data_IF_116113748614
#
_entry.id   IF_116113748614
#
_cell.length_a   1.000
_cell.length_b   1.000
_cell.length_c   1.000
_cell.angle_alpha   90.00
_cell.angle_beta   90.00
_cell.angle_gamma   90.00
#
_symmetry.space_group_name_H-M   'P 1'
#
loop_
_entity.id
_entity.type
_entity.pdbx_description
1 polymer ?
#
# COMPACT_ATOMS: atom_id res chain seq x y z
N UNK A 1 -4.00 -12.15 13.81
CA UNK A 1 -4.47 -11.86 12.12
C UNK A 1 -4.73 -10.71 11.46
N UNK A 2 -4.32 -10.97 10.56
CA UNK A 2 -4.25 -9.81 9.27
C UNK A 2 -5.50 -9.34 8.80
N UNK A 3 -5.60 -7.73 9.15
CA UNK A 3 -6.91 -7.43 8.67
C UNK A 3 -6.99 -7.13 7.60
N UNK A 4 -8.36 -7.25 6.89
CA UNK A 4 -8.47 -6.39 5.62
C UNK A 4 -7.60 -5.43 5.29
N UNK A 5 -7.55 -4.24 5.75
CA UNK A 5 -6.71 -3.07 5.13
C UNK A 5 -4.96 -3.96 4.44
N UNK A 6 -4.66 -4.32 5.31
CA UNK A 6 -2.91 -4.94 5.34
C UNK A 6 -3.41 -5.81 4.32
N UNK A 7 -4.29 -7.06 3.87
CA UNK A 7 -4.32 -7.76 3.06
C UNK A 7 -4.15 -7.30 1.92
N UNK A 8 -5.03 -5.97 1.31
CA UNK A 8 -5.29 -4.92 0.64
C UNK A 8 -4.55 -4.13 0.00
N UNK A 9 -3.78 -4.01 0.73
CA UNK A 9 -2.53 -3.08 0.79
C UNK A 9 -1.18 -4.09 0.38
N UNK A 10 -1.11 -5.16 0.71
CA UNK A 10 0.26 -5.99 -0.15
C UNK A 10 -0.71 -6.49 -1.41
N UNK A 11 -1.97 -6.39 -1.49
CA UNK A 11 -2.71 -6.58 -2.93
C UNK A 11 -2.16 -5.82 -3.89
N UNK A 12 -2.39 -4.25 -3.71
CA UNK A 12 -1.82 -3.50 -4.13
C UNK A 12 -0.89 -3.17 -4.73
N UNK A 13 0.65 -3.57 -3.25
CA UNK A 13 1.48 -3.38 -3.64
C UNK A 13 2.50 -4.12 -4.71
N UNK A 14 1.76 -5.37 -4.62
CA UNK A 14 2.06 -6.43 -5.71
C UNK A 14 1.58 -6.34 -6.81
N UNK A 15 0.73 -5.69 -7.37
CA UNK A 15 -0.04 -5.12 -7.95
C UNK A 15 0.69 -4.26 -8.99
N UNK A 16 0.98 -3.02 -8.30
CA UNK A 16 2.19 -1.51 -8.44
C UNK A 16 3.25 -2.26 -8.95
N UNK A 17 4.01 -3.81 -8.42
CA UNK A 17 5.62 -3.56 -8.54
C UNK A 17 5.41 -4.84 -9.80
N UNK A 18 4.33 -5.17 -10.08
CA UNK A 18 4.25 -5.76 -11.65
C UNK A 18 4.51 -4.84 -12.95
N UNK A 19 4.03 -3.49 -12.34
CA UNK A 19 3.86 -2.49 -13.22
C UNK A 19 4.70 -1.53 -13.18
N UNK A 20 6.26 -1.78 -12.48
CA UNK A 20 7.22 -0.69 -12.01
C UNK A 20 7.93 -0.14 -13.60
N UNK A 21 7.79 -1.01 -14.82
CA UNK A 21 8.25 0.11 -15.62
C UNK A 21 7.42 0.68 -16.94
N UNK A 22 6.34 0.52 -16.11
CA UNK A 22 5.29 1.00 -17.06
C UNK A 22 4.50 2.87 -16.13
N UNK A 23 3.47 2.94 -16.80
CA UNK A 23 2.94 4.16 -16.35
C UNK A 23 2.48 4.02 -15.31
N UNK A 24 2.44 5.15 -14.41
CA UNK A 24 1.33 4.84 -12.68
C UNK A 24 0.14 3.99 -13.39
N UNK A 25 -0.33 3.13 -12.21
CA UNK A 25 -1.83 2.71 -12.42
C UNK A 25 -3.08 3.85 -11.83
N UNK A 26 -4.14 3.69 -12.53
CA UNK A 26 -5.32 4.24 -12.27
C UNK A 26 -5.57 3.37 -11.20
N UNK A 27 -6.26 4.33 -10.04
CA UNK A 27 -7.07 3.47 -8.68
C UNK A 27 -7.89 2.61 -9.30
N UNK A 28 -8.63 3.26 -9.91
CA UNK A 28 -9.88 2.19 -10.64
C UNK A 28 -9.47 0.65 -11.50
N UNK A 29 -8.22 0.66 -11.99
CA UNK A 29 -7.61 -0.48 -12.70
C UNK A 29 -7.15 -1.38 -11.74
N UNK A 30 -6.83 -1.28 -10.62
CA UNK A 30 -6.42 -1.63 -9.20
C UNK A 30 -7.46 -2.53 -7.96
N UNK A 31 -8.93 -1.47 -8.62
CA UNK A 31 -9.34 -2.13 -7.41
C UNK A 31 -10.45 -3.43 -8.49
N UNK A 32 -10.29 -2.80 -9.60
CA UNK A 32 -11.31 -3.83 -10.42
C UNK A 32 -10.13 -5.36 -10.87
N UNK A 33 -9.25 -4.95 -10.62
CA UNK A 33 -8.06 -6.23 -11.03
C UNK A 33 -7.94 -7.03 -9.74
N UNK A 34 -8.05 -6.43 -8.92
CA UNK A 34 -7.48 -7.65 -7.38
C UNK A 34 -9.41 -7.49 -6.39
N UNK A 35 -10.53 -6.78 -6.80
CA UNK A 35 -11.80 -7.18 -6.48
C UNK A 35 -11.69 -6.69 -4.92
N UNK A 36 -11.46 -5.16 -5.03
CA UNK A 36 -11.05 -4.67 -3.93
C UNK A 36 -12.16 -2.87 -3.49
N UNK A 37 -12.86 -3.09 -2.96
CA UNK A 37 -13.63 -1.57 -2.85
C UNK A 37 -13.27 -0.25 -3.19
N UNK A 38 -13.08 0.53 -4.42
CA UNK A 38 -12.45 1.42 -4.62
C UNK A 38 -12.38 2.47 -3.43
N UNK A 39 -13.12 2.79 -2.64
CA UNK A 39 -13.43 3.75 -1.58
C UNK A 39 -12.34 3.36 -0.60
N UNK A 40 -12.28 2.24 -0.49
CA UNK A 40 -11.37 1.24 0.89
C UNK A 40 -9.73 1.76 0.32
N UNK A 41 -10.15 0.64 -0.83
CA UNK A 41 -8.25 1.23 -1.73
C UNK A 41 -7.75 2.58 -1.74
N UNK A 42 -8.68 3.74 -1.99
CA UNK A 42 -8.41 4.97 -1.66
C UNK A 42 -7.70 5.53 -0.58
N UNK A 43 -8.16 4.82 0.51
CA UNK A 43 -7.34 5.15 1.83
C UNK A 43 -6.25 4.31 2.19
N UNK A 44 -6.42 3.32 2.08
CA UNK A 44 -5.19 2.70 1.78
C UNK A 44 -4.19 2.78 0.80
N UNK A 45 -4.37 3.36 -0.27
CA UNK A 45 -3.17 4.49 -1.60
C UNK A 45 -2.96 5.20 -0.92
N UNK A 46 -3.43 5.89 0.05
CA UNK A 46 -3.25 7.44 0.36
C UNK A 46 -2.36 6.96 1.70
N UNK A 47 -2.82 6.09 2.60
CA UNK A 47 -1.39 5.55 4.06
C UNK A 47 -0.54 5.13 3.35
N UNK A 48 -0.33 4.46 1.97
CA UNK A 48 0.82 4.21 2.12
C UNK A 48 1.70 5.21 0.66
N UNK A 49 1.17 6.13 0.13
CA UNK A 49 1.71 7.30 -0.49
C UNK A 49 2.88 7.76 0.98
N UNK A 50 2.01 8.07 1.94
CA UNK A 50 2.30 8.84 3.28
C UNK A 50 3.18 8.63 3.76
N UNK A 51 3.10 7.40 4.05
CA UNK A 51 4.82 6.38 4.34
C UNK A 51 5.81 6.45 3.26
N UNK A 52 5.85 6.95 2.10
CA UNK A 52 6.74 7.13 1.39
C UNK A 52 6.94 5.61 0.26
N UNK A 53 6.03 4.68 0.26
CA UNK A 53 6.11 3.53 -0.29
C UNK A 53 5.39 3.66 -2.18
N UNK A 54 4.54 5.04 -1.98
CA UNK A 54 3.95 5.10 -3.42
C UNK A 54 4.31 6.56 -3.59
N UNK A 55 4.28 6.63 -4.80
CA UNK A 55 3.83 8.39 -4.96
C UNK A 55 2.65 8.40 -6.39
N UNK A 56 2.47 9.53 -6.29
CA UNK A 56 1.05 10.00 -6.95
C UNK A 56 0.96 10.91 -7.98
N UNK A 57 0.87 10.59 -9.16
CA UNK A 57 1.07 11.66 -10.41
C UNK A 57 -0.55 12.08 -10.47
N UNK A 58 -0.66 13.13 -10.85
CA UNK A 58 -2.01 13.81 -11.22
C UNK A 58 -2.26 13.91 -12.69
N UNK A 59 -3.23 14.04 -13.01
CA UNK A 59 -4.06 15.01 -14.64
C UNK A 59 -3.60 13.14 -15.91
N UNK A 60 -4.27 13.39 -16.65
CA UNK A 60 -4.75 12.34 -17.19
C UNK A 60 -4.00 11.20 -17.85
N UNK A 61 -4.06 10.47 -17.67
CA UNK A 61 -2.72 8.98 -17.30
C UNK A 61 -1.96 9.39 -16.06
N UNK A 62 -2.66 10.03 -15.25
CA UNK A 62 -2.28 9.77 -13.36
C UNK A 62 -2.46 8.50 -12.72
N UNK A 63 -2.05 8.18 -11.98
CA UNK A 63 -2.46 7.06 -10.72
C UNK A 63 -1.53 6.66 -9.62
N UNK A 64 -1.09 6.05 -9.33
CA UNK A 64 0.07 5.60 -7.87
C UNK A 64 0.72 4.22 -9.02
N UNK A 65 2.03 4.60 -8.57
CA UNK A 65 3.08 3.74 -8.78
C UNK A 65 4.03 3.62 -7.30
N UNK A 66 5.18 2.55 -8.05
CA UNK A 66 6.13 2.36 -6.63
C UNK A 66 6.97 3.59 -6.09
N UNK A 67 7.32 4.02 -4.99
CA UNK A 67 8.14 4.59 -4.55
C UNK A 67 9.52 4.64 -4.62
N UNK A 68 9.55 2.57 -4.42
CA UNK A 68 11.10 2.14 -3.81
C UNK A 68 11.22 0.90 -5.08
N UNK A 69 11.81 0.51 -4.79
CA UNK A 69 12.02 -0.95 -5.36
C UNK A 69 11.58 -1.99 -4.85
N UNK A 70 10.76 -3.14 -5.14
CA UNK A 70 9.45 -4.22 -4.53
C UNK A 70 10.94 -4.56 -3.18
N UNK A 71 11.97 -5.43 -3.68
CA UNK A 71 13.00 -5.85 -2.51
C UNK A 71 13.48 -4.73 -1.70
N UNK A 72 12.83 -3.71 -0.92
CA UNK A 72 12.73 -2.41 -0.46
C UNK A 72 11.93 -2.53 0.71
N UNK A 73 10.59 -2.89 -0.06
CA UNK A 73 9.38 -3.14 0.87
C UNK A 73 9.29 -4.48 1.31
N UNK A 74 9.36 -4.00 2.96
CA UNK A 74 9.26 -4.89 3.57
C UNK A 74 7.63 -5.14 4.27
N UNK A 75 7.27 -6.79 4.31
CA UNK A 75 5.78 -6.93 4.93
C UNK A 75 5.60 -6.41 6.40
N UNK A 76 7.01 -6.12 7.12
CA UNK A 76 6.67 -5.63 8.25
C UNK A 76 5.99 -4.22 8.40
N UNK A 77 6.54 -3.52 7.53
CA UNK A 77 6.69 -2.12 7.56
C UNK A 77 5.36 -1.54 6.97
N UNK A 78 4.61 -2.26 6.07
CA UNK A 78 3.36 -2.17 5.46
C UNK A 78 2.35 -2.91 6.52
N UNK A 79 2.28 -3.59 7.68
CA UNK A 79 1.48 -4.13 8.77
C UNK A 79 1.47 -3.18 9.77
N UNK A 80 2.42 -2.26 9.82
CA UNK A 80 2.77 -1.26 11.02
C UNK A 80 2.10 -0.21 10.69
N UNK A 81 1.90 0.15 9.04
CA UNK A 81 1.28 1.35 8.59
C UNK A 81 -0.32 1.12 8.15
N UNK A 82 -0.58 -0.09 8.29
CA UNK A 82 -1.81 -0.40 8.01
C UNK A 82 -2.34 -0.83 9.75
N UNK A 83 -2.21 -1.47 10.03
CA UNK A 83 -2.74 -2.29 11.30
C UNK A 83 -1.81 -1.96 12.69
N UNK A 84 -0.51 -1.21 12.51
CA UNK A 84 0.07 -0.58 13.99
C UNK A 84 0.98 -1.36 14.46
N UNK A 85 1.52 -1.48 15.56
CA UNK A 85 2.12 -2.13 16.42
C UNK A 85 1.85 -3.84 16.12
N UNK A 86 3.08 -4.51 15.91
CA UNK A 86 2.72 -6.13 15.58
C UNK A 86 2.80 -6.76 16.93
N UNK A 87 3.47 -6.30 18.33
CA UNK A 87 3.87 -6.61 19.68
C UNK A 87 2.07 -6.67 19.97
N UNK A 88 1.99 -7.84 20.81
CA UNK A 88 0.55 -8.39 21.09
C UNK A 88 0.16 -6.94 22.16
N UNK A 89 0.98 -6.20 22.93
CA UNK A 89 0.66 -4.71 23.43
C UNK A 89 1.71 -3.88 22.76
N UNK A 90 0.93 -2.52 22.85
CA UNK A 90 1.48 -1.55 21.89
C UNK A 90 2.98 -1.18 22.67
N UNK A 91 3.09 -1.21 24.36
CA UNK A 91 3.95 -0.87 24.72
C UNK A 91 5.30 -2.04 25.17
N UNK A 92 5.00 -2.76 24.45
CA UNK A 92 6.22 -3.95 23.83
C UNK A 92 6.87 -3.58 22.75
N UNK A 93 6.50 -2.95 22.00
CA UNK A 93 6.93 -2.69 20.52
C UNK A 93 8.06 -1.52 20.41
N UNK A 94 9.04 -2.21 20.30
CA UNK A 94 10.28 -0.96 19.50
C UNK A 94 10.05 0.11 18.66
N UNK A 95 9.54 -0.62 17.85
CA UNK A 95 8.98 0.92 16.91
C UNK A 95 7.44 1.56 16.73
N UNK A 96 7.07 1.52 17.93
CA UNK A 96 5.35 1.85 18.12
C UNK A 96 5.36 2.95 19.12
N UNK A 97 5.62 4.12 19.20
CA UNK A 97 5.73 5.24 19.98
C UNK A 97 5.59 6.69 19.29
#
# INVERSE_FOLDING_TARGET
MLSKKTKYAIKALVVLGKNMDNPPMQIQKIAEQEHIPKKFLEQILLDLRNAGFLFSKKGAGGGYSLNKKPEDIFLVQIMRVTDGPIAMVPCASLNFY
#
